data_IF_158093015035
#
_entry.id   IF_158093015035
#
_cell.length_a   1.000
_cell.length_b   1.000
_cell.length_c   1.000
_cell.angle_alpha   90.00
_cell.angle_beta   90.00
_cell.angle_gamma   90.00
#
_symmetry.space_group_name_H-M   'P 1'
#
loop_
_entity.id
_entity.type
_entity.pdbx_description
1 polymer ?
#
# COMPACT_ATOMS: atom_id res chain seq x y z
N UNK A 1 -7.33 -23.03 23.52
CA UNK A 1 -6.41 -22.05 23.48
C UNK A 1 -5.46 -22.23 22.34
N UNK A 2 -5.85 -22.76 21.23
CA UNK A 2 -5.08 -23.44 20.58
C UNK A 2 -5.37 -22.71 18.96
N UNK A 3 -6.50 -22.54 18.45
CA UNK A 3 -7.15 -21.89 17.09
C UNK A 3 -6.85 -20.83 17.03
N UNK A 4 -7.12 -19.61 18.27
CA UNK A 4 -6.90 -18.07 17.99
C UNK A 4 -5.53 -17.45 17.70
N UNK A 5 -5.16 -17.90 18.21
CA UNK A 5 -3.82 -17.90 18.19
C UNK A 5 -3.11 -17.94 16.99
N UNK A 6 -3.47 -19.82 16.42
CA UNK A 6 -3.05 -20.24 15.22
C UNK A 6 -3.47 -19.49 13.70
N UNK A 7 -4.44 -18.73 14.20
CA UNK A 7 -5.59 -17.57 13.09
C UNK A 7 -4.64 -16.48 13.02
N UNK A 8 -4.52 -15.77 13.84
CA UNK A 8 -3.40 -14.82 14.20
C UNK A 8 -1.66 -14.82 13.79
N UNK A 9 -1.52 -16.01 13.81
CA UNK A 9 -0.21 -16.26 13.45
C UNK A 9 0.11 -16.37 11.70
N UNK A 10 -0.89 -17.09 11.44
CA UNK A 10 -1.36 -17.18 10.03
C UNK A 10 -1.55 -16.07 8.98
N UNK A 11 -2.38 -15.59 9.69
CA UNK A 11 -3.06 -14.25 8.61
C UNK A 11 -1.43 -13.14 8.99
N UNK A 12 -0.81 -13.10 9.58
CA UNK A 12 0.85 -12.46 10.00
C UNK A 12 1.29 -12.70 9.23
N UNK A 13 1.70 -13.80 9.04
CA UNK A 13 2.50 -14.87 8.55
C UNK A 13 2.22 -14.56 6.78
N UNK A 14 1.66 -14.70 6.63
CA UNK A 14 0.40 -15.06 4.96
C UNK A 14 0.66 -13.26 4.48
N UNK A 15 0.57 -12.42 5.49
CA UNK A 15 0.41 -10.50 5.32
C UNK A 15 2.01 -10.13 4.78
N UNK A 16 2.85 -10.91 6.09
CA UNK A 16 4.31 -10.40 6.11
C UNK A 16 4.87 -11.03 4.72
N UNK A 17 4.65 -12.63 3.86
CA UNK A 17 5.12 -12.73 3.11
C UNK A 17 4.62 -12.45 1.72
N UNK A 18 3.73 -12.40 1.74
CA UNK A 18 2.82 -11.28 0.39
C UNK A 18 3.21 -10.18 0.39
N UNK A 19 3.75 -9.07 1.14
CA UNK A 19 4.39 -7.74 1.45
C UNK A 19 6.06 -7.85 1.28
N UNK A 20 6.53 -8.85 1.29
CA UNK A 20 7.63 -9.05 0.87
C UNK A 20 8.08 -9.68 -1.32
N UNK A 21 6.94 -10.60 -1.30
CA UNK A 21 7.14 -10.98 -2.45
C UNK A 21 6.24 -9.55 -3.58
N UNK A 22 5.99 -8.82 -2.83
CA UNK A 22 4.92 -7.32 -3.71
C UNK A 22 6.19 -6.39 -4.21
N UNK A 23 7.34 -6.51 -3.39
CA UNK A 23 8.69 -5.38 -3.99
C UNK A 23 9.26 -6.05 -5.17
N UNK A 24 9.70 -7.19 -4.24
CA UNK A 24 10.56 -8.42 -5.24
C UNK A 24 9.86 -8.53 -6.37
N UNK A 25 8.89 -8.53 -6.43
CA UNK A 25 7.61 -9.17 -7.74
C UNK A 25 7.94 -7.46 -8.47
N UNK A 26 7.58 -6.33 -8.02
CA UNK A 26 8.13 -5.04 -8.64
C UNK A 26 9.29 -4.58 -9.28
N UNK A 27 10.15 -5.35 -8.88
CA UNK A 27 11.54 -5.20 -8.89
C UNK A 27 12.07 -6.36 -10.66
N UNK A 28 11.32 -7.34 -10.03
CA UNK A 28 11.37 -8.10 -11.66
C UNK A 28 10.30 -8.02 -12.52
N UNK A 29 10.05 -6.63 -12.72
CA UNK A 29 8.92 -6.23 -13.60
C UNK A 29 9.04 -6.38 -14.76
N UNK A 30 8.43 -7.05 -15.56
CA UNK A 30 8.38 -7.55 -17.22
C UNK A 30 8.34 -6.24 -17.66
N UNK A 31 9.62 -6.29 -18.88
CA UNK A 31 9.62 -5.15 -19.68
C UNK A 31 8.35 -4.43 -20.16
N UNK A 32 8.37 -2.97 -20.74
CA UNK A 32 7.37 -2.61 -20.83
C UNK A 32 6.32 -2.95 -22.18
N UNK A 33 6.99 -3.44 -22.88
CA UNK A 33 5.82 -4.37 -24.02
C UNK A 33 5.90 -5.15 -24.05
N UNK A 34 5.71 -6.59 -23.29
CA UNK A 34 5.72 -8.10 -22.77
C UNK A 34 4.60 -7.99 -22.91
N UNK A 35 3.62 -8.80 -23.45
CA UNK A 35 2.57 -9.37 -23.67
C UNK A 35 1.69 -9.82 -22.76
N UNK A 36 2.28 -10.36 -21.52
CA UNK A 36 2.08 -10.85 -20.38
C UNK A 36 2.22 -9.58 -19.29
N UNK A 37 2.74 -8.54 -19.35
CA UNK A 37 2.30 -7.39 -18.08
C UNK A 37 0.93 -7.03 -17.97
N UNK A 38 -0.20 -7.57 -18.33
CA UNK A 38 -1.65 -7.45 -17.98
C UNK A 38 -1.74 -8.66 -17.25
N UNK A 39 -1.27 -9.62 -16.98
CA UNK A 39 -1.19 -10.66 -15.97
C UNK A 39 -0.65 -10.23 -14.67
N UNK A 40 1.03 -9.58 -15.00
CA UNK A 40 1.53 -9.41 -14.02
C UNK A 40 0.74 -7.99 -12.81
N UNK A 41 -0.12 -7.03 -13.72
CA UNK A 41 -0.34 -6.13 -13.27
C UNK A 41 -1.57 -6.44 -12.24
N UNK A 42 -2.52 -7.56 -12.62
CA UNK A 42 -3.44 -8.26 -11.91
C UNK A 42 -2.47 -8.82 -10.79
N UNK A 43 -1.94 -10.11 -11.11
CA UNK A 43 -1.34 -10.26 -9.93
C UNK A 43 -0.70 -9.68 -9.03
N UNK A 44 0.04 -8.52 -8.91
CA UNK A 44 0.57 -7.64 -8.31
C UNK A 44 -0.13 -6.67 -7.59
N UNK A 45 -1.67 -6.40 -8.19
CA UNK A 45 -2.50 -5.61 -7.51
C UNK A 45 -3.27 -6.85 -6.82
N UNK A 46 -3.46 -7.92 -6.78
CA UNK A 46 -4.48 -8.68 -6.06
C UNK A 46 -3.83 -9.35 -5.40
N UNK A 47 -2.27 -10.03 -5.51
CA UNK A 47 -1.31 -9.63 -4.12
C UNK A 47 -1.05 -9.17 -2.95
N UNK A 48 -1.22 -7.82 -3.49
CA UNK A 48 -0.87 -6.38 -2.57
C UNK A 48 -2.58 -6.20 -1.45
N UNK A 49 -3.58 -6.67 -2.37
CA UNK A 49 -4.92 -6.37 -1.35
C UNK A 49 -4.70 -7.76 -0.48
N UNK A 50 -4.68 -8.51 -1.12
CA UNK A 50 -5.00 -10.01 -0.19
C UNK A 50 -3.62 -10.01 0.95
N UNK A 51 -2.76 -9.33 0.52
CA UNK A 51 -1.66 -8.63 1.79
C UNK A 51 -2.01 -7.75 2.88
N UNK A 52 -2.55 -6.69 2.17
CA UNK A 52 -3.54 -5.81 3.64
C UNK A 52 -4.64 -6.63 3.93
N UNK A 53 -5.44 -7.19 3.42
CA UNK A 53 -7.01 -7.38 4.07
C UNK A 53 -6.09 -8.70 5.33
N UNK A 54 -4.89 -9.10 4.78
CA UNK A 54 -4.84 -10.32 5.69
C UNK A 54 -3.85 -9.18 7.25
N UNK A 55 -3.09 -8.29 6.64
CA UNK A 55 -2.43 -7.57 7.56
C UNK A 55 -3.62 -6.82 8.55
N UNK A 56 -4.47 -6.29 8.08
CA UNK A 56 -5.28 -6.24 9.17
C UNK A 56 -6.31 -7.19 9.68
N UNK A 57 -6.57 -8.03 9.41
CA UNK A 57 -7.42 -9.23 9.69
C UNK A 57 -6.53 -9.68 11.27
N UNK A 58 -4.91 -9.85 11.00
CA UNK A 58 -4.26 -10.24 12.14
C UNK A 58 -4.06 -8.92 13.10
N UNK A 59 -4.64 -7.67 12.75
CA UNK A 59 -4.18 -6.51 13.69
C UNK A 59 -5.65 -6.71 14.18
N UNK A 60 -6.84 -7.30 13.80
CA UNK A 60 -8.16 -6.80 14.51
C UNK A 60 -7.92 -8.71 15.66
N UNK A 61 -7.46 -9.62 15.36
CA UNK A 61 -7.02 -11.16 15.83
C UNK A 61 -6.37 -10.97 16.89
N UNK A 62 -5.38 -9.66 16.81
CA UNK A 62 -4.04 -9.44 18.10
C UNK A 62 -4.85 -8.65 19.02
N UNK A 63 -6.00 -7.72 18.99
CA UNK A 63 -6.50 -6.97 19.83
C UNK A 63 -7.41 -8.17 20.74
N UNK A 64 -7.98 -9.20 20.24
CA UNK A 64 -8.54 -10.22 20.79
C UNK A 64 -7.94 -11.49 20.97
N UNK A 65 -6.55 -11.83 21.52
CA UNK A 65 -5.71 -12.21 22.23
C UNK A 65 -5.44 -12.23 23.60
N UNK A 66 -6.43 -13.19 24.43
CA UNK A 66 -6.16 -12.94 25.72
C UNK A 66 -4.51 -12.71 26.47
N UNK A 67 -3.40 -13.14 25.53
CA UNK A 67 -2.04 -12.95 25.66
C UNK A 67 -1.51 -11.98 25.56
N UNK A 68 -2.19 -10.80 24.91
CA UNK A 68 -1.24 -9.40 24.19
C UNK A 68 -1.48 -8.25 25.83
N UNK A 69 -2.63 -8.82 26.38
CA UNK A 69 -2.71 -7.57 27.83
C UNK A 69 -2.87 -6.65 27.15
N UNK A 70 -3.46 -5.85 26.33
CA UNK A 70 -3.00 -4.88 25.32
C UNK A 70 -3.92 -3.41 26.10
N UNK A 71 -3.10 -2.57 26.19
CA UNK A 71 -4.14 -1.11 26.66
C UNK A 71 -5.50 -0.77 26.10
N UNK A 72 -6.52 -0.12 26.87
CA UNK A 72 -7.31 0.29 26.01
C UNK A 72 -6.92 1.30 24.85
N UNK A 73 -5.77 2.33 24.90
CA UNK A 73 -5.17 2.69 23.73
C UNK A 73 -4.57 2.03 22.42
N UNK A 74 -4.11 0.70 22.46
CA UNK A 74 -4.18 0.22 21.56
C UNK A 74 -5.01 0.27 20.43
N UNK A 75 -6.85 0.41 20.70
CA UNK A 75 -7.38 0.14 20.01
C UNK A 75 -7.60 1.62 19.31
N UNK A 76 -7.31 2.81 19.68
CA UNK A 76 -7.06 4.39 19.40
C UNK A 76 -6.29 4.44 18.31
N UNK A 77 -5.04 4.12 18.56
CA UNK A 77 -3.45 3.80 17.77
C UNK A 77 -4.32 3.36 16.46
N UNK A 78 -4.68 2.05 16.45
CA UNK A 78 -5.65 1.26 15.10
C UNK A 78 -6.76 2.49 14.55
N UNK A 79 -7.65 2.91 15.15
CA UNK A 79 -8.50 3.68 14.41
C UNK A 79 -8.09 5.02 13.66
N UNK A 80 -7.47 5.49 14.76
CA UNK A 80 -6.13 7.06 13.94
C UNK A 80 -5.34 6.12 12.76
N UNK A 81 -4.89 4.92 12.64
CA UNK A 81 -4.44 4.31 11.58
C UNK A 81 -4.96 4.20 10.28
N UNK A 82 -6.13 3.69 10.50
CA UNK A 82 -7.61 3.35 9.76
C UNK A 82 -8.13 4.65 8.94
N UNK A 83 -8.27 5.59 10.10
CA UNK A 83 -8.59 7.32 9.25
C UNK A 83 -7.14 7.24 8.27
N UNK A 84 -6.66 7.33 9.05
CA UNK A 84 -4.73 7.94 7.68
C UNK A 84 -4.69 7.71 6.94
N UNK A 85 -5.26 5.95 6.53
CA UNK A 85 -5.02 5.27 5.31
C UNK A 85 -6.40 6.04 4.62
N UNK A 86 -7.69 5.91 5.01
CA UNK A 86 -8.56 6.28 3.98
C UNK A 86 -8.79 7.65 3.49
N UNK A 87 -8.24 9.28 4.43
CA UNK A 87 -7.97 10.17 4.15
C UNK A 87 -6.37 9.85 3.20
N UNK A 88 -5.41 9.25 3.00
CA UNK A 88 -4.40 9.12 2.12
C UNK A 88 -5.33 8.46 0.59
N UNK A 89 -6.27 7.77 1.00
CA UNK A 89 -6.25 7.13 -0.15
C UNK A 89 -7.54 7.94 -0.72
N UNK A 90 -7.94 8.82 -0.10
CA UNK A 90 -9.48 9.88 -0.75
C UNK A 90 -8.53 10.67 -1.52
N UNK A 91 -7.29 11.20 -1.04
CA UNK A 91 -6.57 12.05 -1.72
C UNK A 91 -5.98 11.47 -2.92
N UNK A 92 -5.32 10.57 -3.07
CA UNK A 92 -4.51 9.88 -4.30
C UNK A 92 -6.05 9.23 -5.23
N UNK A 93 -7.07 9.07 -4.89
CA UNK A 93 -8.79 9.07 -6.25
C UNK A 93 -8.58 10.44 -6.23
N UNK A 94 -8.45 11.58 -5.43
CA UNK A 94 -9.48 13.06 -5.50
C UNK A 94 -8.24 13.22 -6.77
N UNK A 95 -6.74 13.61 -6.59
CA UNK A 95 -5.98 13.55 -7.42
C UNK A 95 -5.94 12.95 -8.82
N UNK A 96 -5.92 11.93 -9.04
CA UNK A 96 -6.29 10.51 -10.30
C UNK A 96 -7.33 11.14 -10.93
N UNK A 97 -8.84 11.62 -9.90
CA UNK A 97 -9.96 12.11 -10.82
C UNK A 97 -9.88 13.19 -11.15
N UNK A 98 -9.17 14.40 -10.35
CA UNK A 98 -8.71 15.86 -10.98
C UNK A 98 -7.93 16.05 -11.92
N UNK A 99 -6.76 15.08 -12.31
CA UNK A 99 -5.81 14.90 -13.05
C UNK A 99 -6.54 14.58 -14.33
N UNK A 100 -7.48 13.50 -14.11
CA UNK A 100 -8.12 12.67 -15.48
C UNK A 100 -9.16 13.88 -15.86
N UNK A 101 -9.82 14.30 -15.28
CA UNK A 101 -10.93 15.35 -15.49
C UNK A 101 -9.78 16.88 -16.28
N UNK A 102 -9.25 17.35 -15.88
CA UNK A 102 -8.15 18.52 -16.23
C UNK A 102 -7.98 17.92 -17.97
N UNK A 103 -7.20 16.13 -17.81
CA UNK A 103 -6.57 16.60 -18.66
C UNK A 103 -8.19 16.29 -19.98
N UNK A 104 -9.09 15.70 -20.07
CA UNK A 104 -10.22 16.04 -20.72
C UNK A 104 -10.47 17.38 -20.84
N UNK A 105 -10.28 18.45 -20.11
CA UNK A 105 -10.65 19.57 -20.34
C UNK A 105 -9.79 20.73 -21.05
N UNK A 106 -8.34 20.35 -20.47
CA UNK A 106 -7.38 20.90 -21.21
C UNK A 106 -6.64 20.01 -21.89
N UNK A 107 -7.71 19.35 -23.18
CA UNK A 107 -6.35 19.03 -24.17
C UNK A 107 -5.35 20.10 -24.38
N UNK A 108 -4.34 20.06 -23.75
CA UNK A 108 -2.49 20.35 -24.22
C UNK A 108 -2.30 19.48 -25.16
N UNK A 109 -1.76 19.41 -26.05
CA UNK A 109 -1.58 18.65 -26.80
C UNK A 109 -0.06 18.20 -26.32
N UNK A 110 -0.45 17.06 -25.76
CA UNK A 110 0.51 15.48 -25.18
C UNK A 110 0.08 15.07 -26.24
N UNK A 111 0.45 14.49 -27.50
CA UNK A 111 0.76 14.30 -28.93
C UNK A 111 0.28 12.54 -28.60
N UNK A 112 0.51 11.96 -27.16
CA UNK A 112 1.10 10.93 -26.66
C UNK A 112 0.08 9.76 -26.07
N UNK A 113 -0.91 10.16 -26.31
CA UNK A 113 -2.31 8.99 -26.53
C UNK A 113 -2.81 8.92 -27.41
N UNK A 114 -2.49 8.61 -28.66
CA UNK A 114 -2.67 7.58 -29.73
C UNK A 114 -1.97 6.18 -29.23
N UNK A 115 -2.93 5.00 -28.79
CA UNK A 115 -3.15 3.75 -28.80
C UNK A 115 -2.64 3.46 -30.19
N UNK A 116 -2.05 3.44 -30.88
CA UNK A 116 -1.77 3.05 -32.26
C UNK A 116 -0.32 1.81 -32.51
N UNK A 117 -0.68 1.25 -33.11
CA UNK A 117 0.05 -0.62 -33.54
C UNK A 117 1.30 0.65 -33.87
N UNK A 118 2.06 -1.06 -33.95
CA UNK A 118 3.52 -1.17 -34.88
C UNK A 118 4.36 0.10 -34.76
N UNK A 119 5.68 -0.14 -34.11
CA UNK A 119 6.84 -0.87 -34.90
C UNK A 119 7.94 -0.42 -34.11
N UNK A 120 9.14 -1.47 -34.59
CA UNK A 120 10.68 -1.19 -34.68
C UNK A 120 11.22 -0.14 -34.50
N UNK A 121 11.99 0.58 -33.47
CA UNK A 121 12.99 1.19 -33.41
C UNK A 121 13.58 1.88 -32.11
N UNK A 122 15.17 1.41 -31.68
CA UNK A 122 16.05 1.63 -30.74
C UNK A 122 15.62 2.78 -30.44
N UNK A 123 15.70 3.25 -29.38
CA UNK A 123 15.82 4.87 -29.18
C UNK A 123 15.74 5.05 -27.26
N UNK A 124 17.36 5.19 -27.04
CA UNK A 124 17.23 5.67 -25.50
C UNK A 124 16.95 6.76 -24.63
N UNK A 125 15.49 6.27 -24.67
CA UNK A 125 14.87 7.84 -24.12
C UNK A 125 14.35 7.56 -22.52
N UNK A 126 15.45 8.01 -22.04
CA UNK A 126 15.22 8.61 -20.18
C UNK A 126 13.31 8.83 -20.28
N UNK A 127 12.69 7.95 -19.56
CA UNK A 127 11.34 7.91 -19.60
C UNK A 127 10.94 9.10 -18.55
N UNK A 128 10.62 9.83 -19.58
CA UNK A 128 10.19 11.32 -18.87
C UNK A 128 8.98 10.95 -18.33
N UNK A 129 9.06 11.22 -16.49
CA UNK A 129 7.96 10.76 -15.90
C UNK A 129 6.44 11.80 -16.02
N UNK A 130 5.40 10.49 -16.03
CA UNK A 130 4.44 11.21 -17.24
C UNK A 130 3.79 12.68 -15.96
N UNK A 131 3.20 13.74 -16.58
CA UNK A 131 2.81 14.86 -15.80
C UNK A 131 1.90 14.28 -14.72
N UNK A 132 2.47 14.47 -13.46
CA UNK A 132 1.91 13.86 -11.79
C UNK A 132 2.21 12.98 -11.23
N UNK A 133 3.49 12.09 -12.00
CA UNK A 133 4.33 11.29 -11.68
C UNK A 133 5.36 12.08 -9.83
N UNK A 134 5.83 12.94 -9.69
CA UNK A 134 6.11 13.49 -8.98
C UNK A 134 5.30 13.69 -7.69
N UNK A 135 4.40 14.15 -7.93
CA UNK A 135 3.15 14.28 -6.53
C UNK A 135 2.74 12.71 -6.12
N UNK A 136 2.81 11.46 -6.79
CA UNK A 136 2.49 10.68 -6.39
C UNK A 136 3.64 9.95 -5.55
N UNK A 137 4.72 9.81 -6.15
CA UNK A 137 6.25 9.81 -5.57
C UNK A 137 6.13 10.60 -4.59
N UNK A 138 5.91 12.03 -3.98
CA UNK A 138 5.76 12.67 -3.13
C UNK A 138 5.15 11.95 -1.67
N UNK A 139 3.98 11.61 -2.83
CA UNK A 139 2.77 11.18 -1.68
C UNK A 139 3.40 10.13 -1.16
N UNK A 140 3.74 8.51 -1.40
CA UNK A 140 4.31 7.48 -1.25
C UNK A 140 6.14 7.79 -0.35
N UNK A 141 6.37 8.70 0.01
CA UNK A 141 7.36 8.87 0.88
C UNK A 141 6.58 9.08 2.10
N UNK A 142 5.82 10.35 2.00
CA UNK A 142 4.96 10.44 2.56
C UNK A 142 4.00 9.51 4.08
N UNK A 143 3.73 8.56 2.96
CA UNK A 143 2.92 7.58 3.36
C UNK A 143 4.50 6.49 4.08
N UNK A 144 5.00 6.33 3.62
CA UNK A 144 6.23 5.75 4.06
C UNK A 144 6.77 5.87 5.83
N UNK A 145 6.75 7.46 5.36
CA UNK A 145 7.64 7.99 7.00
C UNK A 145 5.97 7.80 7.75
N UNK A 146 4.99 7.98 7.45
CA UNK A 146 3.53 7.98 8.55
C UNK A 146 3.81 6.63 9.02
N UNK A 147 3.73 5.22 8.08
CA UNK A 147 3.99 4.09 8.53
C UNK A 147 5.02 3.48 9.27
N UNK A 148 6.11 4.22 9.18
CA UNK A 148 7.00 3.73 10.16
C UNK A 148 7.27 4.57 11.53
N UNK A 149 6.65 5.91 11.34
CA UNK A 149 5.88 6.44 12.84
C UNK A 149 5.18 5.62 13.40
N UNK A 150 4.04 5.09 12.70
CA UNK A 150 3.24 4.19 13.61
C UNK A 150 3.52 2.97 14.24
N UNK A 151 4.28 2.50 13.18
CA UNK A 151 5.17 0.85 13.56
C UNK A 151 6.31 1.04 15.01
N UNK A 152 6.56 2.68 15.14
CA UNK A 152 7.29 3.03 16.23
C UNK A 152 6.41 3.14 17.47
N UNK A 153 5.31 3.72 17.01
CA UNK A 153 4.46 4.18 18.27
C UNK A 153 3.86 2.69 18.90
N UNK A 154 3.49 1.64 18.10
CA UNK A 154 3.05 0.96 18.45
C UNK A 154 3.84 -0.22 18.89
N UNK A 155 5.32 -0.02 18.74
CA UNK A 155 6.21 -1.10 19.66
C UNK A 155 6.35 -0.31 20.84
N UNK A 156 6.40 0.93 20.97
CA UNK A 156 6.67 1.79 22.26
C UNK A 156 5.56 1.76 23.05
N UNK A 157 4.40 1.43 22.91
CA UNK A 157 2.85 0.85 23.25
C UNK A 157 3.06 -0.18 23.92
N UNK A 158 3.77 -1.37 23.58
CA UNK A 158 3.96 -2.43 23.81
C UNK A 158 4.84 -2.46 24.53
N UNK A 159 6.04 -1.57 24.81
CA UNK A 159 6.93 -1.80 25.59
C UNK A 159 6.90 -1.11 26.91
N UNK A 160 5.94 0.11 26.50
CA UNK A 160 5.65 0.97 28.05
C UNK A 160 5.52 -0.06 28.67
N UNK A 161 6.06 0.31 30.44
CA UNK A 161 5.72 -0.23 31.38
C UNK A 161 3.74 0.07 31.69
N UNK A 162 3.03 -0.87 32.29
CA UNK A 162 1.31 -0.87 32.15
C UNK A 162 1.45 0.04 33.78
N UNK A 163 1.57 1.31 33.39
CA UNK A 163 0.74 2.06 34.90
C UNK A 163 -0.05 1.47 35.22
N UNK A 164 -0.13 0.29 36.05
CA UNK A 164 -1.24 0.02 37.34
C UNK A 164 -2.28 1.17 38.07
N UNK A 165 -3.26 2.46 36.99
CA UNK A 165 -4.04 2.76 37.85
C UNK A 165 -4.91 2.46 38.18
N UNK A 166 -5.03 1.79 39.58
CA UNK A 166 -6.45 1.94 39.56
C UNK A 166 -7.63 1.08 39.55
#
# INVERSE_FOLDING_TARGET
>A
WCIRQGLHQLFGTLAFTLALLNPIGALLRPEPDAPNRWLFNWGHWFLGNVAHISAITAIFLATKLSAADLPKQFVWVIITFVVFKIIVHLILQFHTFYMKRNRSFNPVETNDIAMNDMSDSHDDHREADGPGSGFRKAVLVVYIVALIAFVVALVSLINLPKTTSE
#
